data_IF_592711889950
#
_entry.id   IF_592711889950
#
_cell.length_a   1.000
_cell.length_b   1.000
_cell.length_c   1.000
_cell.angle_alpha   90.00
_cell.angle_beta   90.00
_cell.angle_gamma   90.00
#
_symmetry.space_group_name_H-M   'P 1'
#
loop_
_entity.id
_entity.type
_entity.pdbx_description
1 polymer ?
#
# COMPACT_ATOMS: atom_id res chain seq x y z
N UNK A 1 7.35 20.24 24.98
CA UNK A 1 6.70 18.73 24.93
C UNK A 1 5.48 19.24 23.48
N UNK A 2 5.30 20.45 23.28
CA UNK A 2 4.11 21.13 22.17
C UNK A 2 4.93 20.34 20.78
N UNK A 3 6.10 20.41 20.61
CA UNK A 3 6.56 20.11 19.30
C UNK A 3 6.50 18.89 18.90
N UNK A 4 7.10 17.47 20.31
CA UNK A 4 6.82 16.41 19.30
C UNK A 4 5.05 15.90 19.77
N UNK A 5 4.03 16.62 20.10
CA UNK A 5 2.98 16.08 20.09
C UNK A 5 2.46 16.55 18.54
N UNK A 6 2.82 18.05 17.88
CA UNK A 6 2.64 17.83 16.87
C UNK A 6 3.53 17.24 15.87
N UNK A 7 4.43 17.04 15.83
CA UNK A 7 5.44 15.93 14.97
C UNK A 7 4.53 14.61 15.23
N UNK A 8 4.33 13.53 15.99
CA UNK A 8 3.54 13.13 16.32
C UNK A 8 2.17 12.82 15.26
N UNK A 9 1.36 13.98 15.45
CA UNK A 9 0.12 14.35 15.20
C UNK A 9 0.35 13.98 13.10
N UNK A 10 1.60 14.63 12.91
CA UNK A 10 1.62 14.94 11.56
C UNK A 10 2.39 14.00 10.90
N UNK A 11 3.04 12.90 11.42
CA UNK A 11 3.54 11.39 11.67
C UNK A 11 1.71 10.53 11.18
N UNK A 12 1.01 10.87 12.62
CA UNK A 12 -0.24 9.98 12.16
C UNK A 12 -1.30 9.99 10.87
N UNK A 13 -1.22 11.24 10.80
CA UNK A 13 -1.86 12.15 9.46
C UNK A 13 -1.00 11.57 8.68
N UNK A 14 0.57 11.33 7.59
CA UNK A 14 0.90 10.99 6.86
C UNK A 14 0.50 9.49 6.75
N UNK A 15 0.93 8.43 7.74
CA UNK A 15 0.13 7.26 7.96
C UNK A 15 -1.51 6.60 7.46
N UNK A 16 -2.20 7.66 8.01
CA UNK A 16 -3.99 7.55 7.87
C UNK A 16 -3.82 8.00 6.14
N UNK A 17 -3.17 9.00 5.69
CA UNK A 17 -3.17 8.75 4.13
C UNK A 17 -2.46 7.54 3.09
N UNK A 18 -1.25 7.44 3.19
CA UNK A 18 -0.83 6.43 2.56
C UNK A 18 -1.83 5.30 2.94
N UNK A 19 -2.31 4.82 4.55
CA UNK A 19 -3.02 3.43 4.22
C UNK A 19 -3.96 3.72 3.48
N UNK A 20 -5.34 5.02 3.39
CA UNK A 20 -5.80 5.15 2.53
C UNK A 20 -5.62 4.82 1.14
N UNK A 21 -4.83 5.38 0.45
CA UNK A 21 -4.38 5.29 -0.70
C UNK A 21 -3.72 3.72 -1.04
N UNK A 22 -2.99 3.52 -0.26
CA UNK A 22 -3.00 2.00 -0.11
C UNK A 22 -4.32 1.05 -0.34
N UNK A 23 -5.08 0.85 0.43
CA UNK A 23 -6.39 0.31 0.00
C UNK A 23 -7.33 0.95 -1.25
N UNK A 24 -7.24 1.97 -1.38
CA UNK A 24 -7.93 2.35 -2.55
C UNK A 24 -6.75 1.66 -3.59
N UNK A 25 -5.85 1.71 -3.76
CA UNK A 25 -4.96 0.57 -5.22
C UNK A 25 -4.98 -1.08 -4.82
N UNK A 26 -5.03 -1.24 -3.66
CA UNK A 26 -5.52 -3.00 -3.90
C UNK A 26 -6.70 -3.10 -4.26
N UNK A 27 -8.03 -2.10 -4.04
CA UNK A 27 -9.02 -2.15 -5.11
C UNK A 27 -9.31 -2.08 -5.93
N UNK A 28 -8.41 -1.15 -6.62
CA UNK A 28 -8.35 -0.79 -8.07
C UNK A 28 -7.57 -2.42 -8.83
N UNK A 29 -6.63 -2.48 -8.09
CA UNK A 29 -6.44 -3.75 -7.95
C UNK A 29 -6.65 -5.02 -8.89
N UNK A 30 -7.69 -5.33 -7.47
CA UNK A 30 -8.81 -6.10 -7.92
C UNK A 30 -9.72 -5.78 -8.81
N UNK A 31 -10.02 -4.77 -9.16
CA UNK A 31 -10.86 -4.50 -10.19
C UNK A 31 -10.15 -4.37 -11.90
N UNK A 32 -9.04 -3.55 -11.55
CA UNK A 32 -8.41 -4.28 -13.14
C UNK A 32 -8.14 -5.81 -13.46
N UNK A 33 -7.36 -6.39 -12.11
CA UNK A 33 -8.17 -8.08 -12.32
C UNK A 33 -9.30 -9.01 -12.93
N UNK A 34 -10.23 -8.25 -12.32
CA UNK A 34 -11.52 -8.95 -12.76
C UNK A 34 -11.87 -8.32 -14.19
N UNK A 35 -11.98 -6.94 -14.38
CA UNK A 35 -11.85 -6.35 -15.73
C UNK A 35 -10.71 -7.40 -16.87
N UNK A 36 -9.46 -7.86 -16.93
CA UNK A 36 -9.14 -8.65 -17.46
C UNK A 36 -9.62 -10.27 -17.92
N UNK A 37 -9.74 -10.58 -16.22
CA UNK A 37 -10.62 -11.83 -16.41
C UNK A 37 -12.18 -11.96 -17.43
N UNK A 38 -13.08 -11.26 -17.27
CA UNK A 38 -14.04 -10.76 -17.80
C UNK A 38 -13.65 -10.33 -19.16
N UNK A 39 -12.77 -9.75 -19.47
CA UNK A 39 -12.72 -9.87 -21.05
C UNK A 39 -11.88 -11.21 -22.12
N UNK A 40 -11.05 -11.74 -20.89
CA UNK A 40 -11.01 -12.90 -21.35
C UNK A 40 -12.24 -13.92 -21.35
N UNK A 41 -12.83 -14.08 -20.27
CA UNK A 41 -14.35 -14.97 -20.75
C UNK A 41 -15.08 -14.71 -21.96
N UNK A 42 -15.19 -13.34 -22.41
CA UNK A 42 -15.80 -12.94 -23.43
C UNK A 42 -15.14 -13.62 -24.49
N UNK A 43 -13.75 -13.35 -24.90
CA UNK A 43 -13.40 -13.99 -25.79
C UNK A 43 -13.16 -15.48 -26.08
N UNK A 44 -13.09 -15.95 -25.01
CA UNK A 44 -12.98 -17.54 -25.17
C UNK A 44 -14.86 -17.86 -25.01
N UNK A 45 -16.17 -16.85 -24.87
CA UNK A 45 -17.29 -17.32 -24.93
C UNK A 45 -17.49 -17.10 -26.44
N UNK A 46 -17.11 -15.98 -26.74
CA UNK A 46 -17.16 -15.88 -28.18
C UNK A 46 -16.60 -16.66 -29.33
N UNK A 47 -15.49 -17.54 -29.39
CA UNK A 47 -15.01 -18.69 -30.09
C UNK A 47 -13.41 -17.99 -30.76
N UNK A 48 -13.23 -16.68 -30.42
CA UNK A 48 -12.11 -15.95 -31.14
C UNK A 48 -10.36 -16.57 -30.95
N UNK A 49 -10.72 -17.15 -29.31
CA UNK A 49 -9.81 -18.05 -28.68
C UNK A 49 -9.54 -19.58 -29.28
N UNK A 50 -8.99 -20.23 -29.79
CA UNK A 50 -8.58 -21.53 -29.69
C UNK A 50 -8.08 -22.44 -28.18
N UNK A 51 -9.49 -23.44 -28.43
CA UNK A 51 -9.59 -23.62 -26.58
C UNK A 51 -8.57 -25.26 -26.69
N UNK A 52 -7.85 -26.18 -27.69
CA UNK A 52 -7.45 -27.52 -27.87
C UNK A 52 -6.32 -27.09 -26.88
N UNK A 53 -5.31 -26.60 -26.23
CA UNK A 53 -4.88 -26.17 -25.12
C UNK A 53 -4.39 -25.50 -24.59
N UNK A 54 -3.58 -25.13 -23.29
CA UNK A 54 -3.60 -23.64 -22.39
C UNK A 54 -2.56 -23.14 -23.33
N UNK A 55 -1.19 -23.66 -23.81
CA UNK A 55 -0.32 -22.81 -24.34
C UNK A 55 -1.15 -21.92 -25.83
N UNK A 56 -1.58 -22.51 -26.58
CA UNK A 56 -1.98 -21.67 -28.00
C UNK A 56 -3.44 -20.86 -27.12
N UNK A 57 -4.37 -21.34 -26.18
CA UNK A 57 -5.28 -20.06 -25.38
C UNK A 57 -4.57 -19.32 -25.05
N UNK A 58 -3.35 -18.76 -24.11
CA UNK A 58 -2.80 -17.81 -23.68
C UNK A 58 -2.07 -17.17 -24.87
N UNK A 59 -1.48 -17.92 -25.76
CA UNK A 59 -1.03 -17.14 -27.05
C UNK A 59 -2.02 -16.28 -27.66
N UNK A 60 -3.13 -16.84 -28.05
CA UNK A 60 -4.21 -16.30 -28.70
C UNK A 60 -4.75 -15.21 -27.73
N UNK A 61 -5.21 -15.45 -26.60
CA UNK A 61 -5.61 -14.38 -25.90
C UNK A 61 -4.67 -12.69 -25.18
N UNK A 62 -3.57 -13.40 -25.71
CA UNK A 62 -2.17 -12.12 -25.22
C UNK A 62 -2.46 -11.29 -26.50
N UNK A 63 -3.15 -11.64 -27.61
CA UNK A 63 -3.34 -10.60 -29.02
C UNK A 63 -4.38 -9.32 -28.32
N UNK A 64 -5.50 -9.92 -27.87
CA UNK A 64 -6.95 -9.51 -27.57
C UNK A 64 -6.51 -8.68 -25.55
N UNK A 65 -5.49 -8.88 -25.17
CA UNK A 65 -6.05 -8.53 -23.63
C UNK A 65 -4.32 -8.35 -23.29
N UNK A 66 -3.58 -7.70 -24.29
CA UNK A 66 -2.29 -7.26 -23.48
C UNK A 66 -2.36 -6.14 -22.65
N UNK A 67 -3.32 -5.06 -23.32
CA UNK A 67 -3.29 -3.64 -22.66
C UNK A 67 -3.98 -3.87 -21.48
N UNK A 68 -5.62 -4.41 -21.08
CA UNK A 68 -5.51 -5.21 -20.27
C UNK A 68 -4.71 -5.63 -19.14
N UNK A 69 -4.01 -6.21 -18.99
CA UNK A 69 -2.49 -7.01 -18.28
C UNK A 69 -1.58 -6.52 -18.27
N UNK A 70 -1.02 -5.04 -19.09
CA UNK A 70 -0.57 -4.04 -19.07
C UNK A 70 -1.31 -3.16 -17.99
N UNK A 71 -2.12 -2.87 -17.71
CA UNK A 71 -3.15 -2.32 -16.37
C UNK A 71 -3.24 -2.80 -15.67
N UNK A 72 -2.97 -4.36 -15.24
CA UNK A 72 -3.11 -4.93 -13.71
C UNK A 72 -1.44 -4.90 -13.34
N UNK A 73 -0.75 -5.07 -14.40
CA UNK A 73 1.18 -4.72 -13.88
C UNK A 73 0.76 -3.31 -13.73
N UNK A 74 0.43 -2.68 -14.30
CA UNK A 74 0.84 -0.82 -13.91
C UNK A 74 0.16 -1.04 -12.27
N UNK A 75 -1.43 -1.46 -11.91
CA UNK A 75 -1.98 -1.60 -10.62
C UNK A 75 -1.31 -2.44 -9.58
N UNK A 76 -0.64 -3.52 -9.96
CA UNK A 76 0.73 -3.92 -8.95
C UNK A 76 1.52 -3.03 -8.41
N UNK A 77 2.58 -2.64 -9.55
CA UNK A 77 3.48 -1.71 -9.00
C UNK A 77 3.24 -0.68 -8.80
N UNK A 78 2.08 -0.30 -8.77
CA UNK A 78 1.41 0.90 -7.69
C UNK A 78 0.96 0.69 -6.41
N UNK A 79 0.66 -0.92 -6.04
CA UNK A 79 0.04 -1.36 -4.78
C UNK A 79 1.65 -1.50 -4.15
N UNK A 80 2.50 -1.89 -4.79
CA UNK A 80 4.30 -2.25 -3.81
C UNK A 80 4.70 -1.13 -3.62
N UNK A 81 3.97 0.15 -4.89
CA UNK A 81 5.22 1.21 -4.36
C UNK A 81 4.25 1.95 -3.06
N UNK A 82 2.96 2.25 -3.15
CA UNK A 82 2.08 2.30 -1.83
C UNK A 82 2.81 1.40 -0.44
N UNK A 83 3.13 0.07 -0.42
CA UNK A 83 3.23 -0.74 0.40
C UNK A 83 4.27 -0.69 1.08
N UNK A 84 5.30 -0.17 -0.23
CA UNK A 84 6.91 0.34 0.66
C UNK A 84 6.75 1.71 1.39
N UNK A 85 5.81 2.38 0.64
CA UNK A 85 5.57 4.10 1.27
C UNK A 85 4.98 3.26 2.57
N UNK A 86 3.75 2.71 2.58
CA UNK A 86 3.26 2.48 4.00
C UNK A 86 4.45 1.95 5.25
N UNK A 87 4.85 0.91 4.91
CA UNK A 87 6.00 0.31 5.94
C UNK A 87 6.40 1.22 6.41
N UNK A 88 6.98 2.19 5.43
CA UNK A 88 8.02 3.24 5.77
C UNK A 88 7.68 4.50 6.57
N UNK A 89 5.96 4.81 6.26
CA UNK A 89 5.52 5.93 7.47
C UNK A 89 5.45 5.39 8.53
N UNK A 90 5.05 3.88 9.06
CA UNK A 90 4.78 3.12 9.52
C UNK A 90 5.88 3.57 10.90
N UNK A 91 7.37 2.77 10.29
CA UNK A 91 8.58 2.85 11.55
C UNK A 91 8.97 4.38 11.51
N UNK A 92 8.61 5.42 10.67
CA UNK A 92 8.69 6.87 11.24
C UNK A 92 7.85 7.06 12.65
N UNK A 93 5.97 6.70 12.51
CA UNK A 93 5.25 6.81 13.13
C UNK A 93 6.14 6.32 14.45
N UNK A 94 6.65 4.80 14.74
CA UNK A 94 6.56 4.09 15.36
C UNK A 94 8.19 4.71 16.32
N UNK A 95 8.86 5.04 15.38
CA UNK A 95 10.21 5.81 15.61
C UNK A 95 9.89 7.26 16.96
N UNK A 96 9.27 7.89 15.79
CA UNK A 96 8.22 8.98 16.60
C UNK A 96 8.10 9.36 17.98
N UNK A 97 7.27 7.82 17.75
CA UNK A 97 6.80 7.47 19.50
C UNK A 97 7.67 6.95 20.76
N UNK A 98 8.39 6.10 19.76
CA UNK A 98 9.72 6.19 20.96
C UNK A 98 10.61 7.38 21.45
N UNK A 99 10.94 7.88 20.78
CA UNK A 99 11.81 9.34 21.02
C UNK A 99 10.95 10.44 22.17
N UNK A 100 9.49 10.17 21.74
CA UNK A 100 8.71 10.74 22.36
C UNK A 100 8.67 10.57 24.33
N UNK A 101 8.39 8.98 23.88
CA UNK A 101 8.43 8.13 25.38
C UNK A 101 9.62 8.42 26.21
N UNK A 102 10.90 8.55 25.34
CA UNK A 102 12.11 8.52 26.11
C UNK A 102 12.25 10.12 26.75
N UNK A 103 12.05 10.87 25.54
CA UNK A 103 12.20 12.24 26.26
C UNK A 103 11.25 12.44 27.30
N UNK A 104 9.80 11.74 27.16
CA UNK A 104 9.05 12.12 28.63
C UNK A 104 9.54 10.95 30.08
N UNK A 105 10.20 10.43 29.55
CA UNK A 105 11.05 9.17 30.66
C UNK A 105 12.14 10.36 31.64
N UNK A 106 12.91 10.80 30.64
CA UNK A 106 14.09 12.16 30.90
C UNK A 106 13.69 13.29 31.61
N UNK A 107 12.56 13.41 31.46
CA UNK A 107 11.56 14.93 31.89
C UNK A 107 11.33 14.55 33.61
N UNK A 108 11.42 13.34 33.81
CA UNK A 108 10.67 12.81 34.99
C UNK A 108 11.75 12.58 36.26
N UNK A 109 13.06 11.91 35.47
CA UNK A 109 13.94 11.76 36.53
C UNK A 109 15.04 13.38 36.72
N UNK A 110 14.97 14.14 35.89
CA UNK A 110 15.04 15.52 36.42
C UNK A 110 14.82 16.19 37.18
N UNK A 111 13.54 15.95 37.44
CA UNK A 111 12.25 16.39 38.30
C UNK A 111 12.33 16.38 39.49
N UNK A 112 13.12 14.70 40.08
CA UNK A 112 13.17 14.03 41.16
C UNK A 112 14.51 14.57 42.19
N UNK A 113 15.49 15.12 41.11
CA UNK A 113 16.22 15.37 41.57
C UNK A 113 16.27 16.67 42.38
N UNK A 114 15.45 17.60 42.55
CA UNK A 114 15.25 18.81 43.16
C UNK A 114 14.29 19.26 44.48
N UNK A 115 14.15 18.18 45.26
CA UNK A 115 13.65 18.24 46.58
C UNK A 115 14.27 17.26 47.90
N UNK A 116 15.38 17.68 47.98
CA UNK A 116 16.26 17.10 49.15
C UNK A 116 17.37 18.11 49.16
N UNK A 117 16.77 19.80 50.05
CA UNK A 117 17.26 20.76 50.89
C UNK A 117 16.39 21.05 51.64
#
# INVERSE_FOLDING_TARGET
MDDWIKRMMVAADKLKQVEKSYFEAVTGLNEAKYACHLKECELMASGKVNMKNEDTRRADLWKYVKDERKNVLLAEARVDALKAELHYQQNVFDATLVAAKLLAKEGIDSGSAIQSF
#
